data_IF_505166093342
#
_entry.id   IF_505166093342
#
_cell.length_a   1.000
_cell.length_b   1.000
_cell.length_c   1.000
_cell.angle_alpha   90.00
_cell.angle_beta   90.00
_cell.angle_gamma   90.00
#
_symmetry.space_group_name_H-M   'P 1'
#
loop_
_entity.id
_entity.type
_entity.pdbx_description
1 polymer ?
2 branched ?
3 non-polymer ?
4 non-polymer ?
5 non-polymer ?
6 water ?
#
# COMPACT_ATOMS: atom_id res chain seq x y z
N UNK A 1 -5.19 -11.16 -26.05
CA UNK A 1 -4.43 -10.57 -24.95
C UNK A 1 -3.26 -11.47 -24.51
N UNK A 2 -2.17 -10.84 -24.11
CA UNK A 2 -0.99 -11.55 -23.61
C UNK A 2 -0.70 -11.15 -22.17
N UNK A 3 -0.03 -12.03 -21.43
CA UNK A 3 0.40 -11.69 -20.09
C UNK A 3 1.42 -10.57 -20.20
N UNK A 4 1.37 -9.61 -19.29
CA UNK A 4 2.38 -8.55 -19.27
C UNK A 4 3.72 -9.06 -18.74
N UNK A 5 4.81 -8.65 -19.40
CA UNK A 5 6.16 -8.90 -18.89
C UNK A 5 6.80 -7.61 -18.42
N UNK A 6 7.59 -7.69 -17.35
CA UNK A 6 8.25 -6.53 -16.80
C UNK A 6 9.55 -6.24 -17.57
N UNK A 7 9.41 -5.57 -18.70
CA UNK A 7 10.54 -5.39 -19.63
C UNK A 7 11.24 -4.04 -19.53
N UNK A 8 10.67 -3.11 -18.75
CA UNK A 8 11.19 -1.75 -18.71
C UNK A 8 11.82 -1.38 -17.37
N UNK A 9 12.68 -0.37 -17.37
CA UNK A 9 13.20 0.18 -16.14
C UNK A 9 12.30 1.31 -15.68
N UNK A 10 12.57 1.84 -14.48
CA UNK A 10 11.82 3.01 -14.00
C UNK A 10 12.25 4.24 -14.78
N UNK A 11 11.29 5.11 -15.05
CA UNK A 11 11.61 6.43 -15.59
C UNK A 11 12.41 7.19 -14.55
N UNK A 12 13.24 8.12 -15.00
CA UNK A 12 13.96 9.00 -14.10
C UNK A 12 12.99 9.89 -13.34
N UNK A 13 13.08 9.85 -12.01
CA UNK A 13 12.19 10.62 -11.15
C UNK A 13 12.84 11.94 -10.74
N UNK A 14 12.38 13.04 -11.34
CA UNK A 14 12.91 14.36 -10.99
C UNK A 14 11.94 15.21 -10.16
N UNK A 15 10.67 14.81 -10.16
CA UNK A 15 9.65 15.39 -9.28
C UNK A 15 8.40 14.52 -9.36
N UNK A 16 7.35 14.93 -8.68
CA UNK A 16 6.10 14.18 -8.71
C UNK A 16 4.97 15.11 -9.14
N UNK A 17 4.09 14.63 -10.01
CA UNK A 17 2.93 15.42 -10.44
C UNK A 17 1.64 14.80 -9.93
N UNK A 18 0.60 15.63 -9.78
CA UNK A 18 -0.70 15.13 -9.34
C UNK A 18 -1.28 14.13 -10.36
N UNK A 19 -1.75 12.99 -9.87
CA UNK A 19 -2.30 11.95 -10.74
C UNK A 19 -3.79 11.79 -10.48
N UNK A 20 -4.16 11.68 -9.22
CA UNK A 20 -5.58 11.55 -8.86
C UNK A 20 -5.88 12.00 -7.45
N UNK A 21 -7.14 12.39 -7.23
CA UNK A 21 -7.58 12.82 -5.91
C UNK A 21 -9.09 12.72 -5.91
N UNK A 22 -9.67 12.07 -4.90
CA UNK A 22 -11.11 11.88 -4.95
C UNK A 22 -11.95 12.78 -4.05
N UNK A 23 -11.32 13.49 -3.11
CA UNK A 23 -12.06 14.39 -2.21
C UNK A 23 -13.26 13.69 -1.57
N UNK A 24 -13.08 12.42 -1.20
CA UNK A 24 -14.22 11.58 -0.82
C UNK A 24 -14.95 12.06 0.43
N UNK A 25 -14.21 12.57 1.41
CA UNK A 25 -14.82 12.97 2.69
C UNK A 25 -15.58 14.27 2.52
N UNK A 26 -15.02 15.22 1.77
CA UNK A 26 -15.73 16.44 1.39
C UNK A 26 -17.07 16.11 0.75
N UNK A 27 -17.01 15.26 -0.28
CA UNK A 27 -18.20 14.96 -1.08
C UNK A 27 -19.19 14.14 -0.24
N UNK A 28 -18.67 13.21 0.54
CA UNK A 28 -19.48 12.35 1.39
C UNK A 28 -20.22 13.05 2.52
N UNK A 29 -19.90 14.32 2.77
CA UNK A 29 -20.67 15.09 3.76
C UNK A 29 -22.12 15.22 3.28
N UNK A 30 -22.31 15.16 1.97
CA UNK A 30 -23.65 15.25 1.39
C UNK A 30 -23.74 14.49 0.08
N UNK A 31 -23.61 13.18 0.17
CA UNK A 31 -23.87 12.24 -0.93
C UNK A 31 -23.57 10.85 -0.38
N UNK A 32 -23.93 9.83 -1.12
CA UNK A 32 -23.87 8.46 -0.62
C UNK A 32 -22.50 7.82 -0.86
N UNK A 33 -21.51 8.31 -0.12
CA UNK A 33 -20.13 7.85 -0.24
C UNK A 33 -19.86 6.82 0.84
N UNK A 34 -19.32 5.68 0.45
CA UNK A 34 -19.03 4.61 1.42
C UNK A 34 -17.88 4.98 2.34
N UNK A 35 -17.99 4.62 3.61
CA UNK A 35 -16.86 4.67 4.52
C UNK A 35 -15.82 3.64 4.08
N UNK A 36 -14.56 4.05 3.99
CA UNK A 36 -13.49 3.13 3.62
C UNK A 36 -12.29 3.27 4.55
N UNK A 37 -11.29 2.41 4.34
CA UNK A 37 -9.92 2.66 4.77
C UNK A 37 -9.04 1.68 3.98
N UNK A 38 -7.72 1.77 4.19
CA UNK A 38 -6.76 0.94 3.45
C UNK A 38 -6.96 1.01 1.93
N UNK A 39 -6.89 2.21 1.34
CA UNK A 39 -7.11 2.32 -0.10
C UNK A 39 -5.85 1.99 -0.89
N UNK A 40 -6.00 1.82 -2.20
CA UNK A 40 -4.86 1.77 -3.11
C UNK A 40 -5.30 2.06 -4.54
N UNK A 41 -4.36 1.98 -5.49
CA UNK A 41 -4.67 2.23 -6.89
C UNK A 41 -4.11 1.04 -7.67
N UNK A 42 -4.78 0.64 -8.75
CA UNK A 42 -4.28 -0.46 -9.56
C UNK A 42 -4.80 -0.32 -10.98
N UNK A 43 -3.96 -0.63 -11.96
CA UNK A 43 -4.34 -0.48 -13.36
C UNK A 43 -4.66 -1.79 -14.07
N UNK A 44 -5.66 -1.71 -14.93
CA UNK A 44 -5.95 -2.71 -15.96
C UNK A 44 -5.30 -2.22 -17.25
N UNK A 45 -5.26 -3.06 -18.30
CA UNK A 45 -4.66 -2.55 -19.54
C UNK A 45 -5.40 -1.37 -20.17
N UNK A 46 -6.66 -1.15 -19.79
CA UNK A 46 -7.47 -0.10 -20.43
C UNK A 46 -8.02 0.94 -19.47
N UNK A 47 -7.69 0.82 -18.19
CA UNK A 47 -8.27 1.72 -17.18
C UNK A 47 -7.50 1.60 -15.89
N UNK A 48 -7.34 2.71 -15.17
CA UNK A 48 -6.81 2.65 -13.82
C UNK A 48 -7.92 2.99 -12.82
N UNK A 49 -7.94 2.31 -11.68
CA UNK A 49 -9.04 2.47 -10.72
C UNK A 49 -8.55 2.63 -9.28
N UNK A 50 -9.38 3.27 -8.46
CA UNK A 50 -9.14 3.34 -7.02
C UNK A 50 -9.73 2.10 -6.35
N UNK A 51 -9.08 1.64 -5.29
CA UNK A 51 -9.48 0.46 -4.53
C UNK A 51 -9.47 0.82 -3.04
N UNK A 52 -10.29 0.13 -2.25
CA UNK A 52 -10.26 0.28 -0.79
C UNK A 52 -11.11 -0.77 -0.11
N UNK A 53 -10.98 -0.87 1.21
CA UNK A 53 -11.88 -1.72 1.98
C UNK A 53 -13.07 -0.91 2.48
N UNK A 54 -14.25 -1.19 1.92
CA UNK A 54 -15.47 -0.56 2.40
C UNK A 54 -15.76 -1.04 3.81
N UNK A 55 -16.56 -0.25 4.54
CA UNK A 55 -17.07 -0.66 5.84
C UNK A 55 -18.56 -1.00 5.78
N UNK A 56 -19.14 -0.98 4.58
CA UNK A 56 -20.52 -1.41 4.42
C UNK A 56 -21.52 -0.43 5.01
N UNK A 57 -21.24 0.86 4.84
CA UNK A 57 -22.11 1.94 5.29
C UNK A 57 -21.61 3.21 4.63
N UNK A 58 -22.46 4.22 4.49
CA UNK A 58 -21.98 5.53 4.05
C UNK A 58 -21.53 6.34 5.26
N UNK A 59 -20.87 7.48 5.02
CA UNK A 59 -20.33 8.29 6.11
C UNK A 59 -21.46 8.95 6.89
N UNK A 60 -22.47 9.44 6.19
CA UNK A 60 -23.59 10.09 6.83
C UNK A 60 -24.55 9.09 7.48
N UNK A 61 -24.47 7.84 7.04
CA UNK A 61 -25.27 6.79 7.63
C UNK A 61 -24.94 6.57 9.09
N UNK A 62 -25.94 6.21 9.88
CA UNK A 62 -25.73 5.97 11.30
C UNK A 62 -24.80 4.78 11.56
N UNK A 63 -24.69 3.86 10.60
CA UNK A 63 -23.79 2.72 10.76
C UNK A 63 -22.31 3.11 10.61
N UNK A 64 -22.02 4.38 10.29
CA UNK A 64 -20.63 4.84 10.28
C UNK A 64 -20.07 4.87 11.70
N UNK A 65 -20.97 4.84 12.68
CA UNK A 65 -20.57 4.83 14.08
C UNK A 65 -19.83 3.54 14.42
N UNK A 66 -18.56 3.65 14.79
CA UNK A 66 -17.77 2.49 15.18
C UNK A 66 -16.82 2.00 14.09
N UNK A 67 -16.71 2.74 13.00
CA UNK A 67 -15.89 2.29 11.86
C UNK A 67 -14.39 2.44 12.06
N UNK A 68 -13.94 2.80 13.26
CA UNK A 68 -12.51 2.67 13.55
C UNK A 68 -12.12 1.19 13.54
N UNK A 69 -13.12 0.34 13.75
CA UNK A 69 -12.94 -1.12 13.82
C UNK A 69 -12.33 -1.69 12.54
N UNK A 70 -11.36 -2.59 12.68
CA UNK A 70 -10.62 -3.10 11.52
C UNK A 70 -11.28 -4.24 10.73
N UNK A 71 -11.97 -5.15 11.41
CA UNK A 71 -12.30 -6.43 10.79
C UNK A 71 -13.72 -6.97 10.97
N UNK A 72 -14.71 -6.26 10.44
CA UNK A 72 -16.10 -6.72 10.57
C UNK A 72 -16.51 -7.56 9.36
N UNK A 73 -17.68 -8.18 9.47
CA UNK A 73 -18.26 -8.97 8.40
C UNK A 73 -18.83 -8.08 7.29
N UNK A 74 -18.77 -6.77 7.50
CA UNK A 74 -19.44 -5.83 6.60
C UNK A 74 -18.44 -5.16 5.68
N UNK A 75 -17.20 -5.64 5.72
CA UNK A 75 -16.15 -5.09 4.85
C UNK A 75 -15.99 -5.85 3.54
N UNK A 76 -15.54 -5.15 2.52
CA UNK A 76 -15.29 -5.74 1.21
C UNK A 76 -14.30 -4.89 0.46
N UNK A 77 -13.53 -5.53 -0.41
CA UNK A 77 -12.67 -4.80 -1.34
C UNK A 77 -13.57 -4.27 -2.46
N UNK A 78 -13.56 -2.95 -2.65
CA UNK A 78 -14.30 -2.34 -3.75
C UNK A 78 -13.35 -1.59 -4.67
N UNK A 79 -13.76 -1.40 -5.91
CA UNK A 79 -13.01 -0.53 -6.82
C UNK A 79 -13.97 0.46 -7.48
N UNK A 80 -13.44 1.57 -7.96
CA UNK A 80 -14.27 2.62 -8.55
C UNK A 80 -13.42 3.49 -9.47
N UNK A 81 -14.07 4.27 -10.37
CA UNK A 81 -13.29 4.99 -11.39
C UNK A 81 -12.31 5.98 -10.80
N UNK A 82 -11.14 6.09 -11.43
CA UNK A 82 -10.06 6.99 -11.00
C UNK A 82 -10.58 8.39 -10.63
N UNK A 83 -10.25 8.81 -9.40
CA UNK A 83 -10.58 10.15 -8.87
C UNK A 83 -12.06 10.46 -8.57
N UNK A 84 -12.95 9.54 -8.90
CA UNK A 84 -14.30 9.60 -8.36
C UNK A 84 -14.24 9.14 -6.91
N UNK A 85 -15.26 9.49 -6.11
CA UNK A 85 -15.27 8.96 -4.74
C UNK A 85 -15.91 7.58 -4.72
N UNK A 86 -15.68 6.79 -3.65
CA UNK A 86 -16.31 5.47 -3.60
C UNK A 86 -17.76 5.57 -3.17
N UNK A 87 -18.70 5.56 -4.12
CA UNK A 87 -20.10 5.72 -3.77
C UNK A 87 -20.82 4.37 -3.80
N UNK A 88 -22.00 4.35 -3.20
CA UNK A 88 -22.83 3.14 -3.22
C UNK A 88 -23.14 2.74 -4.66
N UNK A 89 -23.26 3.74 -5.54
CA UNK A 89 -23.77 3.51 -6.89
C UNK A 89 -22.68 3.29 -7.95
N UNK A 90 -21.43 3.57 -7.63
CA UNK A 90 -20.34 3.43 -8.61
C UNK A 90 -19.27 2.44 -8.20
N UNK A 91 -19.40 1.87 -7.00
CA UNK A 91 -18.37 0.98 -6.48
C UNK A 91 -18.63 -0.47 -6.89
N UNK A 92 -17.61 -1.12 -7.42
CA UNK A 92 -17.71 -2.52 -7.80
C UNK A 92 -17.06 -3.38 -6.73
N UNK A 93 -17.80 -4.36 -6.21
CA UNK A 93 -17.23 -5.25 -5.18
C UNK A 93 -16.37 -6.33 -5.83
N UNK A 94 -15.11 -6.41 -5.41
CA UNK A 94 -14.17 -7.39 -5.95
C UNK A 94 -14.21 -8.70 -5.16
N UNK A 95 -14.33 -8.58 -3.83
CA UNK A 95 -14.48 -9.74 -2.95
C UNK A 95 -14.78 -9.27 -1.53
N UNK A 96 -15.15 -10.20 -0.66
CA UNK A 96 -15.57 -9.88 0.70
C UNK A 96 -14.45 -10.15 1.71
N UNK A 97 -14.17 -9.19 2.59
CA UNK A 97 -13.12 -9.37 3.59
C UNK A 97 -12.53 -8.09 4.12
N UNK A 98 -11.49 -8.21 4.94
CA UNK A 98 -10.94 -7.05 5.66
C UNK A 98 -9.44 -6.88 5.49
N UNK A 99 -8.88 -7.61 4.52
CA UNK A 99 -7.48 -7.45 4.12
C UNK A 99 -7.41 -7.92 2.68
N UNK A 100 -6.71 -7.17 1.83
CA UNK A 100 -6.76 -7.46 0.40
C UNK A 100 -5.52 -7.12 -0.40
N UNK A 101 -5.48 -7.66 -1.61
CA UNK A 101 -4.57 -7.19 -2.66
C UNK A 101 -5.27 -7.46 -3.99
N UNK A 102 -4.74 -6.91 -5.07
CA UNK A 102 -5.34 -7.10 -6.38
C UNK A 102 -4.32 -6.69 -7.44
N UNK A 103 -4.32 -7.38 -8.58
CA UNK A 103 -3.46 -6.97 -9.70
C UNK A 103 -3.91 -7.59 -11.01
N UNK A 104 -3.66 -6.90 -12.10
CA UNK A 104 -3.97 -7.41 -13.44
C UNK A 104 -2.71 -8.03 -14.04
N UNK A 105 -2.84 -9.20 -14.68
CA UNK A 105 -1.68 -9.88 -15.27
C UNK A 105 -1.51 -9.59 -16.75
N UNK A 106 -2.37 -8.73 -17.29
CA UNK A 106 -2.35 -8.42 -18.72
C UNK A 106 -3.52 -9.05 -19.43
N UNK A 107 -3.98 -10.20 -18.91
CA UNK A 107 -5.18 -10.85 -19.44
C UNK A 107 -6.40 -10.63 -18.55
N UNK A 108 -6.28 -10.95 -17.26
CA UNK A 108 -7.36 -10.73 -16.30
C UNK A 108 -6.83 -10.27 -14.95
N UNK A 109 -7.75 -9.86 -14.07
CA UNK A 109 -7.38 -9.40 -12.74
C UNK A 109 -7.53 -10.48 -11.69
N UNK A 110 -6.54 -10.57 -10.81
CA UNK A 110 -6.65 -11.40 -9.61
C UNK A 110 -6.93 -10.48 -8.43
N UNK A 111 -7.91 -10.82 -7.61
CA UNK A 111 -8.16 -10.09 -6.36
C UNK A 111 -8.21 -11.09 -5.22
N UNK A 112 -7.63 -10.72 -4.08
CA UNK A 112 -7.61 -11.62 -2.93
C UNK A 112 -8.17 -10.89 -1.72
N UNK A 113 -9.13 -11.50 -1.03
CA UNK A 113 -9.69 -10.95 0.20
C UNK A 113 -9.61 -11.98 1.31
N UNK A 114 -9.22 -11.54 2.50
CA UNK A 114 -9.22 -12.40 3.67
C UNK A 114 -10.38 -12.02 4.58
N UNK A 115 -11.10 -13.02 5.09
CA UNK A 115 -12.17 -12.78 6.06
C UNK A 115 -12.10 -13.83 7.14
N UNK A 116 -12.91 -13.66 8.18
CA UNK A 116 -12.95 -14.63 9.27
C UNK A 116 -12.63 -14.03 10.62
N UNK A 117 -12.79 -14.83 11.69
CA UNK A 117 -12.39 -14.38 13.02
C UNK A 117 -10.86 -14.44 13.13
N UNK A 118 -10.29 -13.90 14.20
CA UNK A 118 -8.83 -13.84 14.35
C UNK A 118 -8.17 -15.21 14.26
N UNK A 119 -8.82 -16.23 14.80
CA UNK A 119 -8.19 -17.55 14.86
C UNK A 119 -8.60 -18.52 13.76
N UNK A 120 -9.30 -18.03 12.74
CA UNK A 120 -9.86 -18.93 11.73
C UNK A 120 -10.11 -18.22 10.41
N UNK A 121 -9.23 -17.27 10.07
CA UNK A 121 -9.39 -16.48 8.85
C UNK A 121 -8.96 -17.29 7.62
N UNK A 122 -9.42 -16.86 6.45
CA UNK A 122 -9.05 -17.54 5.21
C UNK A 122 -9.04 -16.55 4.05
N UNK A 123 -8.14 -16.79 3.10
CA UNK A 123 -8.06 -16.00 1.87
C UNK A 123 -8.84 -16.70 0.76
N UNK A 124 -9.60 -15.93 -0.01
CA UNK A 124 -10.20 -16.45 -1.23
C UNK A 124 -9.56 -15.70 -2.39
N UNK A 125 -9.04 -16.46 -3.35
CA UNK A 125 -8.37 -15.87 -4.52
C UNK A 125 -9.32 -15.86 -5.69
N UNK A 126 -9.61 -14.66 -6.21
CA UNK A 126 -10.52 -14.50 -7.34
C UNK A 126 -9.70 -14.22 -8.59
N UNK A 127 -10.10 -14.78 -9.72
CA UNK A 127 -9.44 -14.49 -11.00
C UNK A 127 -10.51 -14.32 -12.07
N UNK A 128 -10.42 -13.24 -12.83
CA UNK A 128 -11.44 -12.89 -13.82
C UNK A 128 -12.83 -12.93 -13.19
N UNK A 129 -12.91 -12.35 -11.99
CA UNK A 129 -14.14 -12.15 -11.23
C UNK A 129 -14.83 -13.42 -10.73
N UNK A 130 -14.09 -14.52 -10.67
CA UNK A 130 -14.58 -15.79 -10.12
C UNK A 130 -13.64 -16.31 -9.05
N UNK A 131 -14.20 -16.95 -8.01
CA UNK A 131 -13.33 -17.55 -6.99
C UNK A 131 -12.65 -18.79 -7.56
N UNK A 132 -11.34 -18.92 -7.32
CA UNK A 132 -10.56 -19.99 -7.92
C UNK A 132 -9.81 -20.84 -6.89
N UNK A 133 -9.24 -20.20 -5.87
CA UNK A 133 -8.45 -20.91 -4.87
C UNK A 133 -8.69 -20.32 -3.48
N UNK A 134 -8.45 -21.12 -2.45
CA UNK A 134 -8.66 -20.66 -1.08
C UNK A 134 -7.48 -21.10 -0.21
N UNK A 135 -7.13 -20.26 0.76
CA UNK A 135 -6.02 -20.56 1.65
C UNK A 135 -6.44 -20.36 3.10
N UNK A 136 -6.38 -21.43 3.88
CA UNK A 136 -6.71 -21.33 5.29
C UNK A 136 -5.56 -20.75 6.12
N UNK A 137 -5.91 -20.09 7.22
CA UNK A 137 -4.93 -19.58 8.18
C UNK A 137 -3.95 -20.69 8.58
N UNK A 138 -2.67 -20.34 8.64
CA UNK A 138 -1.65 -21.32 9.03
C UNK A 138 -1.10 -21.09 10.44
N UNK A 139 -1.37 -19.92 10.99
CA UNK A 139 -0.89 -19.57 12.33
C UNK A 139 -2.03 -19.16 13.28
N UNK A 140 -3.24 -19.13 12.75
CA UNK A 140 -4.44 -18.83 13.54
C UNK A 140 -4.34 -17.52 14.29
N UNK A 141 -3.77 -16.52 13.63
CA UNK A 141 -3.64 -15.21 14.26
C UNK A 141 -3.68 -14.09 13.23
N UNK A 142 -4.88 -13.78 12.75
CA UNK A 142 -5.11 -12.68 11.81
C UNK A 142 -4.28 -12.78 10.53
N UNK A 143 -4.58 -13.81 9.72
CA UNK A 143 -4.03 -13.91 8.38
C UNK A 143 -4.26 -12.57 7.67
N UNK A 144 -3.20 -12.00 7.10
CA UNK A 144 -3.30 -10.66 6.51
C UNK A 144 -2.32 -10.46 5.35
N UNK A 145 -2.62 -9.50 4.48
CA UNK A 145 -1.81 -9.33 3.28
C UNK A 145 -1.50 -7.84 2.98
N UNK A 146 -1.27 -7.51 1.72
CA UNK A 146 -0.57 -6.26 1.36
C UNK A 146 -1.30 -4.94 1.60
N UNK A 147 -2.59 -4.91 1.32
CA UNK A 147 -3.39 -3.66 1.29
C UNK A 147 -2.96 -2.68 0.19
N UNK A 148 -2.22 -3.18 -0.80
CA UNK A 148 -2.02 -2.44 -2.05
C UNK A 148 -1.81 -3.47 -3.16
N UNK A 149 -1.58 -3.01 -4.39
CA UNK A 149 -1.59 -3.93 -5.52
C UNK A 149 -0.42 -4.90 -5.51
N UNK A 150 -0.66 -6.09 -6.04
CA UNK A 150 0.41 -7.02 -6.35
C UNK A 150 0.96 -6.70 -7.75
N UNK A 151 1.94 -7.46 -8.21
CA UNK A 151 2.55 -7.22 -9.52
C UNK A 151 2.73 -8.57 -10.22
N UNK A 152 2.55 -8.60 -11.54
CA UNK A 152 2.66 -9.85 -12.29
C UNK A 152 3.75 -9.80 -13.35
N UNK A 153 4.34 -10.96 -13.62
CA UNK A 153 5.27 -11.11 -14.74
C UNK A 153 5.03 -12.45 -15.45
N UNK A 154 4.75 -12.37 -16.75
CA UNK A 154 4.40 -13.55 -17.55
C UNK A 154 3.35 -14.44 -16.89
N UNK A 155 2.35 -13.82 -16.28
CA UNK A 155 1.25 -14.53 -15.66
C UNK A 155 1.46 -14.91 -14.20
N UNK A 156 2.69 -14.79 -13.70
CA UNK A 156 2.96 -15.13 -12.32
C UNK A 156 2.87 -13.89 -11.43
N UNK A 157 2.02 -13.95 -10.42
CA UNK A 157 1.75 -12.81 -9.54
C UNK A 157 2.07 -13.17 -8.10
N UNK A 158 3.25 -12.73 -7.61
CA UNK A 158 3.59 -13.00 -6.21
C UNK A 158 2.80 -12.12 -5.23
N UNK A 159 2.45 -12.70 -4.07
CA UNK A 159 1.76 -11.96 -3.02
C UNK A 159 2.37 -12.29 -1.67
N UNK A 160 2.60 -11.27 -0.84
CA UNK A 160 3.13 -11.50 0.51
C UNK A 160 2.01 -11.55 1.56
N UNK A 161 2.01 -12.60 2.38
CA UNK A 161 1.05 -12.77 3.47
C UNK A 161 1.79 -12.90 4.79
N UNK A 162 1.13 -12.52 5.89
CA UNK A 162 1.64 -12.78 7.23
C UNK A 162 0.53 -13.34 8.09
N UNK A 163 0.86 -14.34 8.92
CA UNK A 163 -0.09 -14.88 9.87
C UNK A 163 0.71 -15.05 11.16
N UNK A 164 0.18 -14.59 12.27
CA UNK A 164 0.91 -14.66 13.52
C UNK A 164 1.03 -13.32 14.20
N UNK A 165 1.90 -13.24 15.19
CA UNK A 165 1.96 -12.07 16.06
C UNK A 165 2.28 -10.75 15.34
N UNK A 166 1.71 -9.66 15.86
CA UNK A 166 2.04 -8.32 15.40
C UNK A 166 3.16 -7.71 16.23
N UNK A 167 3.56 -8.44 17.28
CA UNK A 167 4.49 -7.89 18.27
C UNK A 167 5.61 -8.88 18.63
N UNK A 168 5.93 -9.76 17.69
CA UNK A 168 6.95 -10.78 17.87
C UNK A 168 7.05 -11.52 16.56
N UNK A 169 7.92 -12.55 16.49
CA UNK A 169 8.11 -13.34 15.27
C UNK A 169 6.79 -13.90 14.74
N UNK A 170 6.58 -13.77 13.43
CA UNK A 170 5.35 -14.23 12.80
C UNK A 170 5.69 -15.13 11.60
N UNK A 171 4.67 -15.70 10.99
CA UNK A 171 4.88 -16.63 9.88
C UNK A 171 4.50 -15.99 8.56
N UNK A 172 5.50 -15.48 7.84
CA UNK A 172 5.27 -14.77 6.59
C UNK A 172 5.53 -15.72 5.46
N UNK A 173 4.66 -15.69 4.45
CA UNK A 173 4.79 -16.54 3.28
C UNK A 173 4.68 -15.71 2.02
N UNK A 174 5.44 -16.08 1.00
CA UNK A 174 5.25 -15.49 -0.31
C UNK A 174 4.59 -16.53 -1.22
N UNK A 175 3.39 -16.20 -1.71
CA UNK A 175 2.67 -17.07 -2.63
C UNK A 175 2.86 -16.63 -4.06
N UNK A 176 2.90 -17.59 -4.97
CA UNK A 176 3.03 -17.30 -6.39
C UNK A 176 1.80 -17.85 -7.09
N UNK A 177 0.99 -16.95 -7.64
CA UNK A 177 -0.26 -17.34 -8.31
C UNK A 177 -0.18 -17.22 -9.83
N UNK A 178 -0.90 -18.08 -10.53
CA UNK A 178 -1.11 -17.88 -11.96
C UNK A 178 -2.54 -18.25 -12.30
N UNK A 179 -3.27 -17.31 -12.89
CA UNK A 179 -4.70 -17.47 -13.15
C UNK A 179 -5.45 -17.85 -11.87
N UNK A 180 -4.97 -17.33 -10.74
CA UNK A 180 -5.61 -17.55 -9.46
C UNK A 180 -5.22 -18.84 -8.78
N UNK A 181 -4.49 -19.69 -9.49
CA UNK A 181 -4.05 -20.96 -8.91
C UNK A 181 -2.70 -20.83 -8.22
N UNK A 182 -2.52 -21.58 -7.15
CA UNK A 182 -1.26 -21.59 -6.40
C UNK A 182 -0.20 -22.43 -7.11
N UNK A 183 0.84 -21.77 -7.59
CA UNK A 183 1.98 -22.46 -8.20
C UNK A 183 2.91 -22.98 -7.13
N UNK A 184 3.09 -22.16 -6.10
CA UNK A 184 4.14 -22.39 -5.11
C UNK A 184 3.95 -21.39 -3.98
N UNK A 185 4.36 -21.76 -2.77
CA UNK A 185 4.59 -20.78 -1.71
C UNK A 185 5.88 -21.10 -1.00
N UNK A 186 6.45 -20.10 -0.33
CA UNK A 186 7.65 -20.31 0.46
C UNK A 186 7.62 -19.44 1.71
N UNK A 187 8.29 -19.91 2.76
CA UNK A 187 8.39 -19.11 3.97
C UNK A 187 9.42 -18.00 3.74
N UNK A 188 9.23 -16.89 4.43
CA UNK A 188 10.13 -15.75 4.35
C UNK A 188 11.56 -16.17 4.65
N UNK A 189 12.50 -15.70 3.85
CA UNK A 189 13.91 -15.90 4.16
C UNK A 189 14.60 -14.53 4.20
N UNK A 190 15.86 -14.49 4.60
CA UNK A 190 16.56 -13.22 4.63
C UNK A 190 16.60 -12.61 6.01
N UNK A 191 16.94 -11.33 6.08
CA UNK A 191 17.21 -10.70 7.38
C UNK A 191 16.08 -9.82 7.93
N UNK A 192 15.02 -9.61 7.15
CA UNK A 192 13.84 -8.93 7.68
C UNK A 192 13.28 -9.75 8.84
N UNK A 193 13.01 -9.09 9.96
CA UNK A 193 12.61 -9.79 11.18
C UNK A 193 11.09 -9.78 11.43
N UNK A 194 10.38 -8.88 10.73
CA UNK A 194 8.91 -8.84 10.81
C UNK A 194 8.39 -8.18 9.54
N UNK A 195 7.34 -8.75 8.96
CA UNK A 195 6.82 -8.28 7.68
C UNK A 195 5.30 -8.07 7.74
N UNK A 196 4.84 -6.87 7.39
CA UNK A 196 3.41 -6.60 7.16
C UNK A 196 3.21 -5.64 5.99
N UNK A 197 2.05 -5.75 5.34
CA UNK A 197 1.56 -4.73 4.40
C UNK A 197 2.58 -4.27 3.35
N UNK A 198 3.10 -5.22 2.59
CA UNK A 198 4.10 -4.91 1.56
C UNK A 198 3.52 -4.07 0.43
N UNK A 199 4.26 -3.03 0.03
CA UNK A 199 3.95 -2.24 -1.15
C UNK A 199 4.93 -2.60 -2.25
N UNK A 200 4.43 -3.05 -3.39
CA UNK A 200 5.30 -3.64 -4.39
C UNK A 200 5.21 -2.95 -5.74
N UNK A 201 6.28 -3.06 -6.53
CA UNK A 201 6.26 -2.61 -7.91
C UNK A 201 7.21 -3.52 -8.69
N UNK A 202 7.06 -3.51 -10.01
CA UNK A 202 7.90 -4.37 -10.84
C UNK A 202 8.65 -3.60 -11.91
N UNK A 203 9.83 -4.10 -12.25
CA UNK A 203 10.59 -3.55 -13.36
C UNK A 203 11.56 -4.65 -13.77
N UNK A 204 12.28 -4.46 -14.88
CA UNK A 204 13.13 -5.50 -15.44
C UNK A 204 14.00 -6.25 -14.42
N UNK A 205 14.34 -5.59 -13.32
CA UNK A 205 15.16 -6.20 -12.27
C UNK A 205 14.42 -7.27 -11.46
N UNK A 206 13.10 -7.26 -11.53
CA UNK A 206 12.27 -8.16 -10.75
C UNK A 206 11.16 -7.40 -10.04
N UNK A 207 10.69 -7.92 -8.92
CA UNK A 207 9.64 -7.25 -8.15
C UNK A 207 10.21 -6.81 -6.81
N UNK A 208 10.05 -5.53 -6.48
CA UNK A 208 10.54 -4.98 -5.22
C UNK A 208 9.39 -4.63 -4.29
N UNK A 209 9.41 -5.11 -3.06
CA UNK A 209 8.38 -4.78 -2.08
C UNK A 209 8.98 -4.07 -0.88
N UNK A 210 8.37 -2.95 -0.49
CA UNK A 210 8.76 -2.26 0.73
C UNK A 210 7.64 -2.48 1.73
N UNK A 211 7.98 -3.04 2.88
CA UNK A 211 6.95 -3.44 3.82
C UNK A 211 7.07 -2.67 5.13
N UNK A 212 6.39 -3.16 6.16
CA UNK A 212 6.44 -2.56 7.49
C UNK A 212 6.86 -3.63 8.50
N UNK A 213 7.80 -3.29 9.37
CA UNK A 213 8.15 -4.14 10.51
C UNK A 213 7.34 -3.62 11.68
N UNK A 214 6.30 -4.32 12.11
CA UNK A 214 5.47 -3.80 13.20
C UNK A 214 6.08 -4.03 14.58
N UNK A 215 7.07 -4.91 14.66
CA UNK A 215 7.57 -5.38 15.95
C UNK A 215 8.61 -4.43 16.55
N UNK A 216 9.82 -4.38 16.00
CA UNK A 216 10.86 -3.55 16.60
C UNK A 216 11.45 -2.46 15.72
N UNK A 217 11.18 -2.47 14.42
CA UNK A 217 11.96 -1.65 13.50
C UNK A 217 11.31 -0.38 13.01
N UNK A 218 12.07 0.70 12.86
CA UNK A 218 11.49 1.91 12.28
C UNK A 218 12.11 2.22 10.93
N UNK A 219 13.09 1.41 10.54
CA UNK A 219 13.45 1.28 9.14
C UNK A 219 12.50 0.27 8.51
N UNK A 220 12.38 0.28 7.20
CA UNK A 220 11.43 -0.61 6.54
C UNK A 220 12.10 -1.86 5.98
N UNK A 221 11.49 -3.02 6.20
CA UNK A 221 12.00 -4.23 5.55
C UNK A 221 11.69 -4.21 4.05
N UNK A 222 12.56 -4.86 3.27
CA UNK A 222 12.39 -4.94 1.82
C UNK A 222 12.44 -6.41 1.42
N UNK A 223 11.50 -6.83 0.58
CA UNK A 223 11.53 -8.16 -0.02
C UNK A 223 11.71 -8.00 -1.53
N UNK A 224 12.71 -8.67 -2.09
CA UNK A 224 12.96 -8.63 -3.52
C UNK A 224 12.62 -9.99 -4.11
N UNK A 225 11.73 -10.01 -5.08
CA UNK A 225 11.16 -11.25 -5.59
C UNK A 225 11.50 -11.44 -7.06
N UNK A 226 11.99 -12.63 -7.39
CA UNK A 226 12.21 -13.04 -8.76
C UNK A 226 11.00 -13.88 -9.16
N UNK A 227 10.14 -13.33 -10.04
CA UNK A 227 8.87 -13.99 -10.39
C UNK A 227 9.03 -15.12 -11.40
N UNK A 228 10.24 -15.26 -11.95
CA UNK A 228 10.52 -16.36 -12.87
C UNK A 228 11.02 -17.58 -12.09
N UNK A 229 12.06 -17.38 -11.30
CA UNK A 229 12.57 -18.43 -10.42
C UNK A 229 11.61 -18.70 -9.25
N UNK A 230 10.74 -17.72 -8.98
CA UNK A 230 9.84 -17.78 -7.82
C UNK A 230 10.61 -17.95 -6.52
N UNK A 231 11.58 -17.06 -6.34
CA UNK A 231 12.39 -17.00 -5.13
C UNK A 231 12.48 -15.55 -4.66
N UNK A 232 12.95 -15.35 -3.44
CA UNK A 232 13.04 -14.00 -2.91
C UNK A 232 14.19 -13.87 -1.92
N UNK A 233 14.57 -12.62 -1.64
CA UNK A 233 15.49 -12.30 -0.55
C UNK A 233 14.81 -11.23 0.31
N UNK A 234 15.34 -10.98 1.50
CA UNK A 234 14.85 -9.86 2.30
C UNK A 234 15.95 -9.22 3.12
N UNK A 235 15.77 -7.93 3.39
CA UNK A 235 16.63 -7.18 4.30
C UNK A 235 15.86 -5.93 4.72
N UNK A 236 16.57 -4.90 5.20
CA UNK A 236 15.96 -3.60 5.47
C UNK A 236 16.58 -2.55 4.55
N UNK A 237 15.87 -1.44 4.36
CA UNK A 237 16.49 -0.26 3.75
C UNK A 237 17.63 0.17 4.67
N UNK A 238 18.86 0.18 4.14
CA UNK A 238 20.07 0.50 4.90
C UNK A 238 20.12 1.94 5.39
N UNK A 239 19.50 2.84 4.62
CA UNK A 239 19.57 4.27 4.90
C UNK A 239 19.14 4.67 6.31
N UNK A 240 19.86 5.63 6.91
CA UNK A 240 19.46 6.21 8.20
C UNK A 240 18.28 7.18 8.04
N UNK A 241 17.82 7.42 6.81
CA UNK A 241 16.57 8.16 6.62
C UNK A 241 15.42 7.20 6.90
N UNK A 242 14.93 7.22 8.14
CA UNK A 242 13.95 6.22 8.60
C UNK A 242 12.55 6.57 8.11
N UNK A 243 11.79 5.56 7.68
CA UNK A 243 10.52 5.86 7.01
C UNK A 243 9.27 5.20 7.55
N UNK A 244 9.34 4.56 8.71
CA UNK A 244 8.13 4.03 9.31
C UNK A 244 7.51 5.21 10.15
N UNK A 245 6.39 4.93 10.80
CA UNK A 245 5.75 5.88 11.71
C UNK A 245 4.94 5.15 12.77
N UNK A 246 5.15 5.48 14.06
CA UNK A 246 6.12 6.45 14.57
C UNK A 246 7.55 5.94 14.42
N UNK A 247 8.54 6.80 14.66
CA UNK A 247 9.92 6.42 14.45
C UNK A 247 10.84 7.36 15.24
N UNK A 248 12.08 6.92 15.48
CA UNK A 248 13.04 7.81 16.12
C UNK A 248 13.50 8.87 15.12
N UNK A 249 14.29 9.83 15.58
CA UNK A 249 14.90 10.77 14.67
C UNK A 249 15.96 10.09 13.79
N UNK A 250 16.25 10.67 12.64
CA UNK A 250 17.21 10.06 11.73
C UNK A 250 18.62 10.11 12.32
N UNK A 251 19.28 8.94 12.45
CA UNK A 251 20.68 8.88 12.86
C UNK A 251 21.60 9.11 11.66
N UNK A 252 22.89 8.79 11.79
CA UNK A 252 23.82 8.92 10.67
C UNK A 252 24.24 7.56 10.11
N UNK A 253 23.89 6.51 10.83
CA UNK A 253 24.12 5.15 10.37
C UNK A 253 22.83 4.37 10.51
N UNK A 254 22.35 3.80 9.40
CA UNK A 254 21.14 3.00 9.44
C UNK A 254 21.45 1.54 9.70
N UNK A 255 20.48 0.68 9.43
CA UNK A 255 20.66 -0.76 9.66
C UNK A 255 20.14 -1.55 8.47
N UNK A 256 21.00 -2.40 7.92
CA UNK A 256 20.67 -3.18 6.73
C UNK A 256 19.96 -4.49 7.04
N UNK A 257 20.28 -5.09 8.19
CA UNK A 257 19.89 -6.48 8.44
C UNK A 257 19.21 -6.70 9.78
N UNK A 258 18.71 -5.62 10.37
CA UNK A 258 18.02 -5.70 11.65
C UNK A 258 17.17 -4.45 11.83
N UNK A 259 16.15 -4.54 12.67
CA UNK A 259 15.30 -3.38 12.95
C UNK A 259 16.08 -2.25 13.61
N UNK A 260 15.90 -1.03 13.13
CA UNK A 260 16.43 0.13 13.86
C UNK A 260 15.49 0.43 15.02
N UNK A 261 16.03 0.45 16.25
CA UNK A 261 15.25 0.46 17.50
C UNK A 261 14.78 1.84 17.97
N UNK A 262 13.80 1.85 18.86
CA UNK A 262 13.29 3.09 19.42
C UNK A 262 11.78 3.09 19.57
N UNK A 263 11.10 2.45 18.62
CA UNK A 263 9.64 2.37 18.62
C UNK A 263 9.21 0.93 18.37
N UNK A 264 8.41 0.40 19.29
CA UNK A 264 7.96 -0.99 19.21
C UNK A 264 6.45 -1.13 18.99
N UNK A 265 6.05 -2.24 18.38
CA UNK A 265 4.63 -2.60 18.31
C UNK A 265 3.73 -1.57 17.62
N UNK A 266 4.23 -0.93 16.57
CA UNK A 266 3.40 -0.02 15.79
C UNK A 266 4.07 0.21 14.47
N UNK A 267 3.46 0.99 13.58
CA UNK A 267 4.02 1.20 12.26
C UNK A 267 2.93 1.69 11.35
N UNK A 268 3.29 2.02 10.11
CA UNK A 268 2.30 2.38 9.11
C UNK A 268 2.74 1.77 7.79
N UNK A 269 1.78 1.38 6.96
CA UNK A 269 2.10 0.90 5.61
C UNK A 269 2.73 2.04 4.82
N UNK A 270 3.81 1.73 4.11
CA UNK A 270 4.56 2.72 3.33
C UNK A 270 5.19 2.10 2.10
N UNK A 271 6.05 2.87 1.42
CA UNK A 271 6.61 2.36 0.18
C UNK A 271 7.90 3.09 -0.13
N UNK A 272 8.62 2.59 -1.13
CA UNK A 272 9.77 3.30 -1.68
C UNK A 272 9.97 2.82 -3.10
N UNK A 273 10.75 3.58 -3.86
CA UNK A 273 11.27 3.13 -5.15
C UNK A 273 12.78 3.04 -5.03
N UNK A 274 13.30 1.83 -5.11
CA UNK A 274 14.73 1.59 -4.85
C UNK A 274 15.43 1.31 -6.17
N UNK A 275 16.20 2.29 -6.65
CA UNK A 275 16.68 2.27 -8.02
C UNK A 275 18.02 2.99 -8.14
N UNK A 276 18.99 2.62 -7.31
CA UNK A 276 20.30 3.26 -7.34
C UNK A 276 20.23 4.76 -7.10
N UNK A 277 20.78 5.54 -8.01
CA UNK A 277 20.78 7.00 -7.85
C UNK A 277 19.39 7.60 -8.09
N UNK A 278 18.48 6.79 -8.61
CA UNK A 278 17.09 7.19 -8.88
C UNK A 278 16.14 6.76 -7.75
N UNK A 279 16.69 6.59 -6.55
CA UNK A 279 15.92 6.12 -5.40
C UNK A 279 15.12 7.23 -4.70
N UNK A 280 13.84 6.98 -4.45
CA UNK A 280 13.01 7.93 -3.69
C UNK A 280 12.24 7.20 -2.59
N UNK A 281 12.24 7.78 -1.39
CA UNK A 281 11.55 7.19 -0.25
C UNK A 281 10.36 8.08 0.13
N UNK A 282 9.23 7.46 0.45
CA UNK A 282 8.11 8.20 1.04
C UNK A 282 8.10 8.06 2.55
N UNK A 283 7.61 9.09 3.24
CA UNK A 283 7.39 9.00 4.68
C UNK A 283 6.47 10.09 5.20
N UNK A 284 5.87 9.86 6.37
CA UNK A 284 5.12 10.90 7.06
C UNK A 284 6.13 11.96 7.50
N UNK A 285 5.68 13.21 7.61
CA UNK A 285 6.59 14.24 8.08
C UNK A 285 6.80 14.09 9.58
N UNK A 286 5.71 13.89 10.32
CA UNK A 286 5.79 13.68 11.77
C UNK A 286 6.49 12.37 12.10
N UNK A 287 7.28 12.37 13.17
CA UNK A 287 7.88 11.13 13.66
C UNK A 287 6.97 10.49 14.70
N UNK A 288 5.92 11.18 15.09
CA UNK A 288 5.07 10.70 16.19
C UNK A 288 3.73 10.14 15.72
N UNK A 289 3.19 10.74 14.67
CA UNK A 289 1.85 10.37 14.23
C UNK A 289 1.70 10.39 12.70
N UNK A 290 0.55 9.91 12.23
CA UNK A 290 0.27 9.81 10.80
C UNK A 290 -0.16 11.16 10.23
N UNK A 291 0.78 12.10 10.17
CA UNK A 291 0.47 13.42 9.68
C UNK A 291 1.58 13.87 8.74
N UNK A 292 1.20 14.57 7.68
CA UNK A 292 2.15 15.00 6.67
C UNK A 292 2.59 13.87 5.77
N UNK A 293 3.16 14.22 4.62
CA UNK A 293 3.78 13.23 3.76
C UNK A 293 4.77 13.89 2.84
N UNK A 294 5.95 13.28 2.71
CA UNK A 294 7.00 13.82 1.86
C UNK A 294 7.70 12.72 1.10
N UNK A 295 8.26 13.08 -0.04
CA UNK A 295 9.13 12.19 -0.79
C UNK A 295 10.55 12.73 -0.70
N UNK A 296 11.51 11.84 -0.53
CA UNK A 296 12.91 12.23 -0.41
C UNK A 296 13.79 11.41 -1.36
N UNK A 297 14.62 12.08 -2.15
CA UNK A 297 15.53 11.40 -3.05
C UNK A 297 16.77 11.03 -2.25
N UNK A 298 16.97 9.73 -2.04
CA UNK A 298 18.06 9.23 -1.19
C UNK A 298 18.85 8.21 -1.99
N UNK A 299 19.93 8.66 -2.65
CA UNK A 299 20.67 7.76 -3.54
C UNK A 299 21.14 6.49 -2.85
N UNK A 300 20.88 5.35 -3.49
CA UNK A 300 21.29 4.05 -2.97
C UNK A 300 20.83 3.76 -1.55
N UNK A 301 19.64 4.27 -1.20
CA UNK A 301 19.07 4.08 0.14
C UNK A 301 19.07 2.61 0.55
N UNK A 302 18.78 1.74 -0.41
CA UNK A 302 18.69 0.31 -0.10
C UNK A 302 20.00 -0.24 0.47
N UNK A 303 21.13 0.19 -0.08
CA UNK A 303 22.41 -0.45 0.21
C UNK A 303 23.40 0.40 0.99
N UNK A 304 23.14 1.70 1.09
CA UNK A 304 24.10 2.64 1.68
C UNK A 304 23.62 3.06 3.07
N UNK A 305 24.28 2.55 4.12
CA UNK A 305 23.84 2.83 5.48
C UNK A 305 24.23 4.22 6.00
N UNK A 306 24.79 5.05 5.12
CA UNK A 306 25.07 6.44 5.45
C UNK A 306 24.26 7.44 4.61
N UNK A 307 23.42 6.93 3.72
CA UNK A 307 22.77 7.76 2.70
C UNK A 307 21.78 8.79 3.25
N UNK A 308 21.83 9.99 2.69
CA UNK A 308 20.98 11.11 3.12
C UNK A 308 20.28 11.75 1.90
N UNK A 309 19.25 12.57 2.14
CA UNK A 309 18.51 13.13 0.99
C UNK A 309 19.31 14.16 0.21
N UNK A 310 19.09 14.23 -1.10
CA UNK A 310 19.67 15.29 -1.92
C UNK A 310 18.60 16.12 -2.64
N UNK A 311 17.34 15.72 -2.49
CA UNK A 311 16.21 16.41 -3.10
C UNK A 311 14.96 15.90 -2.42
N UNK A 312 13.86 16.65 -2.48
CA UNK A 312 12.62 16.18 -1.89
C UNK A 312 11.39 16.87 -2.42
N UNK A 313 10.22 16.41 -1.99
CA UNK A 313 8.97 17.08 -2.34
C UNK A 313 7.93 16.84 -1.26
N UNK A 314 7.35 17.93 -0.75
CA UNK A 314 6.27 17.78 0.22
C UNK A 314 5.00 17.44 -0.54
N UNK A 315 4.25 16.45 -0.04
CA UNK A 315 3.00 16.03 -0.68
C UNK A 315 1.81 16.47 0.17
N UNK A 316 1.92 16.26 1.47
CA UNK A 316 0.89 16.68 2.43
C UNK A 316 1.57 17.40 3.58
N UNK A 317 1.07 18.57 3.95
CA UNK A 317 1.67 19.35 5.04
C UNK A 317 1.54 18.59 6.35
N UNK A 318 2.49 18.81 7.26
CA UNK A 318 2.44 18.15 8.56
C UNK A 318 1.18 18.48 9.35
N UNK A 319 0.60 19.65 9.07
CA UNK A 319 -0.64 20.08 9.70
C UNK A 319 -1.85 19.23 9.29
N UNK A 320 -1.70 18.45 8.23
CA UNK A 320 -2.80 17.64 7.71
C UNK A 320 -2.58 16.14 7.94
N UNK A 321 -3.66 15.41 8.20
CA UNK A 321 -3.58 13.99 8.47
C UNK A 321 -3.28 13.19 7.21
N UNK A 322 -2.36 12.24 7.33
CA UNK A 322 -2.10 11.31 6.25
C UNK A 322 -2.55 9.90 6.66
N UNK A 323 -1.72 8.90 6.42
CA UNK A 323 -2.10 7.52 6.68
C UNK A 323 -1.28 6.56 5.84
N UNK A 324 -1.90 5.47 5.42
CA UNK A 324 -1.23 4.48 4.59
C UNK A 324 -0.74 5.06 3.26
N UNK A 325 0.34 4.50 2.73
CA UNK A 325 0.79 4.88 1.40
C UNK A 325 1.34 3.64 0.71
N UNK A 326 1.29 3.60 -0.61
CA UNK A 326 1.73 2.43 -1.34
C UNK A 326 2.02 2.73 -2.80
N UNK A 327 2.66 1.77 -3.46
CA UNK A 327 3.13 1.94 -4.83
C UNK A 327 2.22 1.26 -5.83
N UNK A 328 2.16 1.81 -7.04
CA UNK A 328 1.52 1.16 -8.18
C UNK A 328 2.11 1.80 -9.42
N UNK A 329 2.00 1.13 -10.56
CA UNK A 329 2.38 1.75 -11.83
C UNK A 329 1.44 1.32 -12.92
N UNK A 330 1.34 2.15 -13.96
CA UNK A 330 0.58 1.76 -15.14
C UNK A 330 1.48 0.97 -16.07
N UNK A 331 1.46 -0.36 -15.91
CA UNK A 331 2.31 -1.23 -16.70
C UNK A 331 1.95 -1.26 -18.19
N UNK A 332 0.83 -0.64 -18.54
CA UNK A 332 0.34 -0.68 -19.93
C UNK A 332 0.44 0.67 -20.64
N UNK A 333 1.12 1.62 -20.01
CA UNK A 333 1.33 2.93 -20.62
C UNK A 333 2.35 2.87 -21.77
N UNK A 334 2.28 3.84 -22.66
CA UNK A 334 3.24 3.94 -23.76
C UNK A 334 4.60 4.43 -23.25
N UNK A 335 5.65 4.21 -24.03
CA UNK A 335 6.96 4.71 -23.65
C UNK A 335 8.00 3.64 -23.38
N UNK A 336 9.19 4.08 -22.99
CA UNK A 336 10.33 3.17 -22.82
C UNK A 336 10.59 2.81 -21.36
N UNK A 337 9.81 3.39 -20.46
CA UNK A 337 10.04 3.19 -19.04
C UNK A 337 8.73 3.17 -18.26
N UNK A 338 8.77 2.59 -17.06
CA UNK A 338 7.62 2.57 -16.17
C UNK A 338 7.65 3.81 -15.28
N UNK A 339 6.57 4.57 -15.26
CA UNK A 339 6.48 5.78 -14.46
C UNK A 339 6.04 5.43 -13.05
N UNK A 340 6.91 5.67 -12.07
CA UNK A 340 6.61 5.37 -10.68
C UNK A 340 5.40 6.18 -10.21
N UNK A 341 4.49 5.53 -9.49
CA UNK A 341 3.36 6.24 -8.90
C UNK A 341 3.15 5.80 -7.45
N UNK A 342 2.38 6.59 -6.71
CA UNK A 342 2.02 6.21 -5.35
C UNK A 342 0.74 6.90 -4.94
N UNK A 343 0.11 6.38 -3.88
CA UNK A 343 -1.05 7.02 -3.30
C UNK A 343 -0.75 7.30 -1.84
N UNK A 344 -1.46 8.26 -1.27
CA UNK A 344 -1.45 8.46 0.17
C UNK A 344 -2.89 8.46 0.65
N UNK A 345 -3.17 7.62 1.63
CA UNK A 345 -4.46 7.61 2.32
C UNK A 345 -4.50 8.79 3.29
N UNK A 346 -5.55 9.61 3.18
CA UNK A 346 -5.71 10.75 4.08
C UNK A 346 -6.83 10.41 5.06
N UNK A 347 -6.45 9.93 6.24
CA UNK A 347 -7.42 9.44 7.23
C UNK A 347 -8.11 10.59 7.95
N UNK A 348 -9.44 10.54 8.01
CA UNK A 348 -10.22 11.51 8.76
C UNK A 348 -11.06 10.80 9.80
N UNK A 349 -11.36 11.48 10.89
CA UNK A 349 -12.15 10.87 11.95
C UNK A 349 -11.29 10.21 13.02
N UNK A 350 -11.78 9.12 13.59
CA UNK A 350 -11.09 8.52 14.74
C UNK A 350 -9.83 7.77 14.33
N UNK A 351 -8.83 7.72 15.24
CA UNK A 351 -8.86 8.21 16.61
C UNK A 351 -8.50 9.69 16.77
N UNK A 352 -7.86 10.28 15.78
CA UNK A 352 -7.35 11.65 15.93
C UNK A 352 -8.44 12.72 16.00
N UNK A 353 -9.54 12.50 15.30
CA UNK A 353 -10.63 13.48 15.30
C UNK A 353 -11.89 12.84 15.88
N UNK A 354 -12.02 12.90 17.20
CA UNK A 354 -13.02 12.07 17.88
C UNK A 354 -14.36 12.74 18.10
N UNK A 355 -14.56 13.94 17.55
CA UNK A 355 -15.86 14.59 17.64
C UNK A 355 -16.87 13.91 16.72
N UNK A 356 -16.38 13.20 15.70
CA UNK A 356 -17.20 12.28 14.93
C UNK A 356 -16.98 10.86 15.43
N UNK A 357 -17.91 9.97 15.10
CA UNK A 357 -17.85 8.60 15.60
C UNK A 357 -17.36 7.63 14.53
N UNK A 358 -17.03 8.17 13.36
CA UNK A 358 -16.54 7.34 12.25
C UNK A 358 -15.05 7.49 11.98
N UNK A 359 -14.52 6.56 11.18
CA UNK A 359 -13.17 6.66 10.62
C UNK A 359 -13.30 6.39 9.13
N UNK A 360 -12.77 7.28 8.29
CA UNK A 360 -12.77 7.04 6.85
C UNK A 360 -11.53 7.68 6.28
N UNK A 361 -11.51 7.90 4.96
CA UNK A 361 -10.36 8.51 4.33
C UNK A 361 -10.70 9.03 2.94
N UNK A 362 -9.82 9.85 2.39
CA UNK A 362 -9.84 10.10 0.96
C UNK A 362 -8.49 9.69 0.41
N UNK A 363 -8.31 9.87 -0.90
CA UNK A 363 -7.09 9.43 -1.56
C UNK A 363 -6.47 10.60 -2.31
N UNK A 364 -5.15 10.73 -2.23
CA UNK A 364 -4.42 11.55 -3.21
C UNK A 364 -3.35 10.65 -3.84
N UNK A 365 -3.04 10.88 -5.11
CA UNK A 365 -2.08 10.03 -5.81
C UNK A 365 -1.21 10.87 -6.72
N UNK A 366 0.07 10.49 -6.80
CA UNK A 366 1.05 11.18 -7.66
C UNK A 366 1.80 10.18 -8.54
N UNK A 367 2.28 10.64 -9.69
CA UNK A 367 3.24 9.87 -10.48
C UNK A 367 4.48 10.72 -10.74
N UNK A 368 5.57 10.08 -11.18
CA UNK A 368 6.81 10.83 -11.36
C UNK A 368 6.85 11.59 -12.69
N UNK A 369 7.66 12.65 -12.71
CA UNK A 369 7.92 13.43 -13.92
C UNK A 369 9.42 13.53 -14.11
N UNK A 370 9.87 13.62 -15.36
CA UNK A 370 11.27 13.89 -15.65
C UNK A 370 11.55 15.38 -15.62
N UNK A 371 10.50 16.19 -15.48
CA UNK A 371 10.66 17.61 -15.23
C UNK A 371 10.89 17.85 -13.74
N UNK A 372 11.37 19.04 -13.40
CA UNK A 372 11.49 19.44 -12.01
C UNK A 372 10.33 20.37 -11.69
N UNK A 373 9.18 19.77 -11.35
CA UNK A 373 7.93 20.52 -11.23
C UNK A 373 7.79 21.21 -9.88
N UNK A 374 7.12 22.36 -9.89
CA UNK A 374 6.79 23.06 -8.65
C UNK A 374 5.90 22.18 -7.78
N UNK A 375 5.99 22.34 -6.47
CA UNK A 375 5.22 21.49 -5.56
C UNK A 375 4.03 22.23 -4.94
N UNK A 376 2.93 21.50 -4.75
CA UNK A 376 1.80 22.00 -3.95
C UNK A 376 1.68 21.06 -2.78
N UNK A 377 0.68 21.27 -1.93
CA UNK A 377 0.36 20.30 -0.89
C UNK A 377 -1.09 19.89 -1.05
N UNK A 378 -1.44 18.67 -0.64
CA UNK A 378 -2.73 18.08 -1.00
C UNK A 378 -3.50 17.52 0.20
N UNK A 379 -4.25 18.39 0.89
CA UNK A 379 -5.00 17.96 2.08
C UNK A 379 -6.27 17.21 1.69
N UNK A 380 -6.82 16.46 2.63
CA UNK A 380 -8.13 15.84 2.41
C UNK A 380 -9.16 16.92 2.06
N UNK A 381 -9.17 18.00 2.85
CA UNK A 381 -9.98 19.16 2.54
C UNK A 381 -11.34 19.24 3.19
N UNK A 382 -11.72 18.21 3.95
CA UNK A 382 -13.01 18.26 4.63
C UNK A 382 -12.93 18.99 5.96
N UNK A 383 -14.03 19.62 6.35
CA UNK A 383 -14.11 20.30 7.64
C UNK A 383 -14.95 19.46 8.59
N UNK A 384 -14.28 18.88 9.60
CA UNK A 384 -14.93 17.98 10.56
C UNK A 384 -16.19 18.57 11.18
N UNK A 385 -16.15 19.88 11.45
CA UNK A 385 -17.27 20.59 12.10
C UNK A 385 -18.58 20.42 11.33
N UNK A 386 -18.49 20.26 10.01
CA UNK A 386 -19.67 20.12 9.18
C UNK A 386 -20.42 18.82 9.48
N UNK A 387 -19.72 17.84 10.05
CA UNK A 387 -20.30 16.52 10.28
C UNK A 387 -20.94 16.39 11.66
N UNK A 388 -20.88 17.47 12.44
CA UNK A 388 -21.38 17.44 13.82
C UNK A 388 -22.85 17.81 13.93
#
# INVERSE_FOLDING_TARGET
RNFNNLTKGLCTINSWHIYGKDNAVRIGESSDVLVTREPYVSCDPDECRFYALSQGTTIRGKHSNGTIHDRSQYRALISWPLSSPPTVYNSRVECIGWSSTSCHDGKSRMSICISGPNNNASAVVWYNRRPVAEINTWARNILRTQESECVCHNGVCPVVFTDGSATGPADTRIYYFKEGKILKWESLTGTAKHIEECSCYGERTGITCTCKDNWQGSNRPVIQIDPVAMTHTSQYICSPVLTDNPRPNDPNIGKCNDPYPGNNNNGVKGFSYLDGANTWLGRTISTASRSGYEMLKVPNALTDDRSKPIQGQTIVLNADWSGYSGSFMDYWAEGDCYRACFYVELIRGRPKEDKVWWTSNSIVSMCSSTEFLGQWNWPDGAKIEYFL
#
